data_IF_247989810168
#
_entry.id   IF_247989810168
#
_cell.length_a   1.000
_cell.length_b   1.000
_cell.length_c   1.000
_cell.angle_alpha   90.00
_cell.angle_beta   90.00
_cell.angle_gamma   90.00
#
_symmetry.space_group_name_H-M   'P 1'
#
loop_
_entity.id
_entity.type
_entity.pdbx_description
1 polymer ?
#
# COMPACT_ATOMS: atom_id res chain seq x y z
N UNK A 1 -2.98 13.70 -17.84
CA UNK A 1 -3.83 15.46 -17.73
C UNK A 1 -4.82 15.24 -16.55
N UNK A 2 -4.93 15.09 -15.24
CA UNK A 2 -5.76 14.70 -14.09
C UNK A 2 -7.00 15.85 -14.33
N UNK A 3 -7.80 15.64 -13.83
CA UNK A 3 -9.26 16.37 -13.50
C UNK A 3 -9.14 16.88 -12.02
N UNK A 4 -8.95 18.38 -12.11
CA UNK A 4 -8.65 19.02 -10.75
C UNK A 4 -10.52 18.67 -10.18
N UNK A 5 -10.24 18.07 -9.13
CA UNK A 5 -11.09 17.74 -8.13
C UNK A 5 -11.34 18.75 -6.96
N UNK A 6 -12.26 19.94 -7.90
CA UNK A 6 -12.47 21.14 -6.33
C UNK A 6 -12.81 20.79 -5.38
N UNK A 7 -12.01 20.72 -4.22
CA UNK A 7 -12.48 20.60 -2.53
C UNK A 7 -13.96 21.65 -2.23
N UNK A 8 -14.67 21.40 -1.88
CA UNK A 8 -15.96 22.14 -1.31
C UNK A 8 -15.67 22.14 -0.02
N UNK A 9 -14.88 23.66 0.62
CA UNK A 9 -15.17 23.78 1.72
C UNK A 9 -16.20 23.65 2.81
N UNK A 10 -15.89 22.81 3.61
CA UNK A 10 -17.80 23.25 4.47
C UNK A 10 -17.56 23.94 5.80
N UNK A 11 -17.76 25.40 5.76
CA UNK A 11 -17.89 26.43 6.85
C UNK A 11 -18.51 25.87 8.16
N UNK A 12 -18.48 25.21 9.32
CA UNK A 12 -18.86 24.89 10.60
C UNK A 12 -18.89 26.12 11.33
N UNK A 13 -20.34 26.92 11.45
CA UNK A 13 -20.09 28.15 12.86
C UNK A 13 -20.60 27.37 13.59
N UNK A 14 -19.58 27.76 14.79
CA UNK A 14 -19.97 28.01 16.16
C UNK A 14 -20.82 28.57 16.44
N UNK A 15 -21.61 28.23 17.09
CA UNK A 15 -22.73 29.28 18.18
C UNK A 15 -21.69 29.13 19.57
N UNK A 16 -21.48 30.31 20.08
CA UNK A 16 -21.80 30.31 21.49
C UNK A 16 -22.57 30.88 22.43
N UNK A 17 -22.85 30.10 23.61
CA UNK A 17 -24.13 29.97 24.46
C UNK A 17 -23.06 30.05 25.58
N UNK A 18 -22.71 31.53 26.25
CA UNK A 18 -22.15 31.56 27.76
C UNK A 18 -23.29 30.74 28.59
N UNK A 19 -22.69 30.45 29.97
CA UNK A 19 -23.68 31.29 31.58
C UNK A 19 -22.80 31.56 32.35
N UNK A 20 -22.67 32.37 33.18
CA UNK A 20 -21.54 32.00 34.34
C UNK A 20 -22.27 32.10 35.98
N UNK A 21 -20.66 32.05 36.47
CA UNK A 21 -21.33 32.13 38.05
C UNK A 21 -20.98 30.98 38.67
N UNK A 22 -20.20 30.79 39.91
CA UNK A 22 -20.07 31.43 41.48
C UNK A 22 -19.02 31.18 42.29
N UNK A 23 -18.79 32.24 42.48
CA UNK A 23 -17.51 32.52 44.09
C UNK A 23 -17.95 32.17 44.91
N UNK A 24 -17.05 31.10 45.55
CA UNK A 24 -17.21 31.15 47.15
C UNK A 24 -15.34 31.40 47.42
N UNK A 25 -15.51 31.96 48.30
CA UNK A 25 -13.94 32.33 49.14
C UNK A 25 -14.52 31.68 51.14
N UNK A 26 -13.60 30.91 50.98
CA UNK A 26 -13.36 31.06 52.77
C UNK A 26 -11.61 30.05 53.34
N UNK A 27 -10.77 31.13 53.52
CA UNK A 27 -10.54 31.10 54.78
C UNK A 27 -9.49 30.43 55.68
N UNK A 28 -7.77 31.13 55.42
CA UNK A 28 -7.00 31.00 55.77
C UNK A 28 -6.42 29.80 57.23
N UNK A 29 -5.39 28.92 58.00
CA UNK A 29 -4.58 28.99 58.63
C UNK A 29 -3.29 28.64 58.11
N UNK A 30 -2.89 29.31 59.00
CA UNK A 30 -1.58 30.03 58.99
C UNK A 30 -0.90 28.77 60.25
N UNK A 31 0.23 27.94 59.84
CA UNK A 31 1.14 27.44 60.78
C UNK A 31 2.53 27.37 60.32
N UNK A 32 2.75 28.27 60.50
CA UNK A 32 4.67 27.96 60.69
C UNK A 32 5.11 27.22 61.43
N UNK A 33 6.08 26.61 60.55
CA UNK A 33 7.14 25.68 61.20
C UNK A 33 8.55 25.68 60.63
N UNK A 34 9.55 26.17 61.05
CA UNK A 34 10.81 26.17 61.03
C UNK A 34 11.40 25.62 60.15
N UNK A 35 12.38 26.64 59.78
CA UNK A 35 14.07 26.35 58.65
C UNK A 35 14.45 25.11 58.85
N UNK A 36 15.11 23.92 57.57
CA UNK A 36 15.98 23.49 57.84
C UNK A 36 16.53 23.51 56.41
N UNK A 37 17.88 23.67 55.87
CA UNK A 37 18.48 23.95 54.61
C UNK A 37 18.64 22.27 53.87
N UNK A 38 18.36 22.62 52.90
CA UNK A 38 19.37 21.15 52.26
C UNK A 38 18.62 20.18 51.49
N UNK A 39 18.50 20.23 50.71
CA UNK A 39 18.31 19.33 49.27
C UNK A 39 17.32 19.81 47.93
N UNK A 40 17.61 20.85 47.79
CA UNK A 40 16.73 20.80 46.02
C UNK A 40 16.76 19.29 45.44
N UNK A 41 15.84 18.83 45.82
CA UNK A 41 15.53 17.22 44.67
C UNK A 41 14.93 17.75 43.46
N UNK A 42 16.50 17.64 42.49
CA UNK A 42 15.83 18.07 41.46
C UNK A 42 14.68 16.77 40.96
N UNK A 43 13.58 17.65 40.82
CA UNK A 43 12.48 16.61 40.30
C UNK A 43 12.69 16.15 38.91
N UNK A 44 13.49 15.44 38.44
CA UNK A 44 14.07 14.80 37.31
C UNK A 44 12.42 14.59 36.89
N UNK A 45 12.15 15.72 35.98
CA UNK A 45 10.88 15.29 35.53
C UNK A 45 10.68 14.76 34.22
N UNK A 46 10.46 12.96 34.68
CA UNK A 46 10.21 12.15 34.33
C UNK A 46 9.61 12.11 32.74
N UNK A 47 10.18 12.53 31.66
CA UNK A 47 9.19 12.26 30.23
C UNK A 47 8.29 11.36 30.12
N UNK A 48 7.29 12.30 29.60
CA UNK A 48 5.97 11.23 29.51
C UNK A 48 6.54 10.32 29.00
N UNK A 49 5.84 8.83 29.39
CA UNK A 49 6.20 7.67 29.07
C UNK A 49 5.31 7.13 27.71
N UNK A 50 6.26 6.96 26.91
CA UNK A 50 5.77 6.73 25.46
C UNK A 50 4.71 5.86 25.59
N UNK A 51 3.78 5.79 24.41
CA UNK A 51 2.44 4.97 24.16
C UNK A 51 2.84 4.07 23.59
N UNK A 52 3.09 2.67 23.68
CA UNK A 52 3.14 2.00 22.65
C UNK A 52 1.90 1.05 22.82
N UNK A 53 2.20 0.11 21.41
CA UNK A 53 1.03 -0.48 21.42
C UNK A 53 1.51 -2.13 21.13
N UNK A 54 1.02 -2.92 21.25
CA UNK A 54 1.47 -4.97 21.02
C UNK A 54 1.06 -4.87 19.82
N UNK A 55 1.32 -5.21 18.59
CA UNK A 55 0.58 -5.75 17.31
C UNK A 55 1.60 -7.18 16.85
N UNK A 56 1.00 -7.47 16.06
CA UNK A 56 1.75 -8.86 15.67
C UNK A 56 2.05 -8.99 14.62
N UNK A 57 3.53 -9.04 14.04
CA UNK A 57 3.83 -8.71 12.58
C UNK A 57 3.87 -9.96 12.17
N UNK A 58 4.59 -10.69 11.22
CA UNK A 58 5.54 -11.90 10.27
C UNK A 58 6.33 -12.73 11.16
N UNK A 59 6.73 -12.11 12.40
CA UNK A 59 8.16 -12.52 13.01
C UNK A 59 7.34 -12.66 14.68
N UNK A 60 6.43 -12.40 14.76
CA UNK A 60 5.61 -12.21 16.57
C UNK A 60 5.01 -11.00 16.72
N UNK A 61 5.17 -11.35 17.74
CA UNK A 61 4.47 -9.93 18.93
C UNK A 61 5.66 -8.95 19.10
N UNK A 62 5.58 -7.92 18.62
CA UNK A 62 6.44 -6.70 18.95
C UNK A 62 5.60 -5.29 19.46
N UNK A 63 6.48 -4.74 20.32
CA UNK A 63 6.07 -3.39 21.20
C UNK A 63 6.49 -2.02 20.30
N UNK A 64 5.37 -1.31 19.77
CA UNK A 64 5.48 -0.65 18.71
C UNK A 64 5.61 1.15 19.53
N UNK A 65 5.54 2.20 19.21
CA UNK A 65 5.77 3.21 19.66
C UNK A 65 4.36 3.55 19.09
N UNK A 66 3.22 4.44 19.55
CA UNK A 66 2.39 4.82 18.92
C UNK A 66 2.64 6.28 18.81
N UNK A 67 2.19 6.61 17.07
CA UNK A 67 2.68 7.89 16.15
C UNK A 67 4.26 7.98 16.74
N UNK A 68 4.49 6.85 16.23
CA UNK A 68 6.10 6.85 15.61
C UNK A 68 7.07 8.52 15.37
N UNK A 69 7.61 9.04 15.74
CA UNK A 69 8.21 10.18 14.88
C UNK A 69 9.06 10.09 14.12
N UNK A 70 9.99 9.14 13.78
CA UNK A 70 11.19 8.83 12.78
C UNK A 70 10.35 7.48 12.44
N UNK A 71 9.94 7.41 10.85
CA UNK A 71 9.22 6.06 10.62
C UNK A 71 10.11 5.93 8.80
N UNK A 72 10.88 4.80 8.73
CA UNK A 72 11.44 4.41 8.03
C UNK A 72 10.69 3.45 7.41
N UNK A 73 10.12 3.52 6.01
CA UNK A 73 9.34 2.81 5.56
C UNK A 73 10.08 2.18 3.79
N UNK A 74 9.87 0.79 4.17
CA UNK A 74 10.83 -0.01 2.84
C UNK A 74 9.74 -0.73 2.03
N UNK A 75 8.54 -0.87 2.39
CA UNK A 75 7.26 -1.81 1.72
C UNK A 75 6.25 -1.18 1.12
N UNK A 76 6.52 -1.17 -0.28
CA UNK A 76 5.49 -0.46 -0.96
C UNK A 76 4.28 -0.61 -0.73
N UNK A 77 3.77 -1.50 -0.32
CA UNK A 77 2.10 -1.55 0.30
C UNK A 77 1.86 -0.86 1.37
N UNK A 78 2.95 0.16 1.90
CA UNK A 78 2.42 0.94 2.95
C UNK A 78 1.95 2.68 2.49
N UNK A 79 3.14 2.59 1.44
CA UNK A 79 3.22 4.30 1.07
C UNK A 79 2.41 5.11 0.69
N UNK A 80 1.17 4.42 0.19
CA UNK A 80 0.12 5.44 -0.26
C UNK A 80 -1.05 5.86 1.13
N UNK A 81 -0.99 4.18 1.62
CA UNK A 81 -1.57 4.59 3.05
C UNK A 81 -0.75 5.95 4.21
N UNK A 82 0.25 5.50 4.08
CA UNK A 82 0.87 6.74 5.06
C UNK A 82 1.36 8.08 4.31
N UNK A 83 1.47 8.45 3.02
CA UNK A 83 0.96 9.31 2.29
C UNK A 83 -0.65 10.21 2.30
N UNK A 84 -1.41 9.30 2.76
CA UNK A 84 -3.23 9.52 2.78
C UNK A 84 -3.30 10.16 4.29
N UNK A 85 -2.12 9.87 4.82
CA UNK A 85 -2.49 9.73 6.51
C UNK A 85 -1.32 11.03 6.93
N UNK A 86 -0.85 11.55 5.71
CA UNK A 86 0.01 12.70 5.86
C UNK A 86 1.54 12.46 7.07
N UNK A 87 2.30 10.76 7.01
CA UNK A 87 3.23 10.28 7.56
C UNK A 87 4.27 11.31 7.45
N UNK A 88 4.97 11.57 7.96
CA UNK A 88 6.74 11.74 7.65
C UNK A 88 7.82 10.90 7.71
N UNK A 89 8.44 10.46 6.21
CA UNK A 89 9.45 9.33 6.53
C UNK A 89 10.80 9.70 6.81
N UNK A 90 11.55 9.71 7.58
CA UNK A 90 13.19 9.85 7.52
C UNK A 90 13.69 9.16 6.33
N UNK A 91 13.37 8.42 6.30
CA UNK A 91 13.99 7.70 5.15
C UNK A 91 13.02 6.94 4.15
N UNK A 92 13.62 6.43 3.07
CA UNK A 92 12.50 5.65 2.08
C UNK A 92 13.28 5.13 0.89
N UNK A 93 12.84 3.65 0.58
CA UNK A 93 13.60 3.46 -0.92
C UNK A 93 13.40 4.23 -2.25
N UNK A 94 13.76 5.35 -2.29
CA UNK A 94 13.36 6.30 -3.50
C UNK A 94 13.46 5.54 -5.15
N UNK A 95 14.50 4.76 -4.74
CA UNK A 95 14.72 3.97 -6.15
C UNK A 95 13.78 3.16 -6.77
N UNK A 96 12.76 2.81 -5.40
CA UNK A 96 11.55 1.67 -5.93
C UNK A 96 10.40 2.60 -6.38
N UNK A 97 10.14 3.55 -5.70
CA UNK A 97 9.11 4.27 -5.79
C UNK A 97 8.27 5.25 -7.24
N UNK A 98 9.13 5.31 -8.01
CA UNK A 98 8.91 5.93 -9.25
C UNK A 98 8.54 6.97 -8.83
N UNK A 99 7.33 7.54 -9.31
CA UNK A 99 6.59 9.19 -9.73
C UNK A 99 5.48 9.07 -8.48
N UNK A 100 5.26 7.67 -7.70
CA UNK A 100 3.47 7.82 -7.36
C UNK A 100 3.50 8.36 -6.21
N UNK A 101 4.56 8.90 -5.07
CA UNK A 101 4.88 9.35 -3.88
C UNK A 101 5.71 10.51 -4.10
N UNK A 102 5.59 11.79 -4.95
CA UNK A 102 6.37 12.98 -4.79
C UNK A 102 6.76 13.65 -3.56
N UNK A 103 5.95 13.54 -2.73
CA UNK A 103 5.81 14.04 -1.29
C UNK A 103 7.27 13.41 -0.50
N UNK A 104 7.53 12.32 -0.90
CA UNK A 104 8.50 11.51 -0.10
C UNK A 104 9.86 11.70 -1.06
N UNK A 105 9.74 10.90 -2.15
CA UNK A 105 10.60 11.12 -3.57
C UNK A 105 10.96 12.30 -3.67
N UNK A 106 10.56 13.65 -3.75
CA UNK A 106 11.17 14.61 -3.75
C UNK A 106 11.63 15.96 -2.52
N UNK A 107 11.13 15.27 -1.63
CA UNK A 107 11.69 15.53 0.20
C UNK A 107 13.21 15.53 -0.06
N UNK A 108 14.17 16.33 -0.02
CA UNK A 108 15.18 16.42 0.83
C UNK A 108 15.72 16.06 2.04
N UNK A 109 14.66 16.32 3.03
CA UNK A 109 14.97 15.71 4.50
C UNK A 109 14.47 13.97 4.05
N UNK A 110 13.64 13.32 3.40
CA UNK A 110 13.34 12.15 3.44
C UNK A 110 15.26 11.17 2.65
N UNK A 111 15.59 10.41 3.75
CA UNK A 111 16.93 9.74 3.34
C UNK A 111 16.50 8.56 1.92
N UNK A 112 17.21 8.35 0.77
CA UNK A 112 17.03 7.44 0.16
C UNK A 112 18.16 6.31 0.56
N UNK A 113 17.34 5.24 0.67
CA UNK A 113 18.01 4.11 1.05
C UNK A 113 18.23 2.51 -0.27
N UNK A 114 18.17 3.80 -1.22
CA UNK A 114 18.28 2.85 -2.80
C UNK A 114 17.27 1.98 -2.74
N UNK A 115 18.17 0.71 -3.02
CA UNK A 115 17.00 -0.39 -4.06
C UNK A 115 17.06 -1.58 -3.23
N UNK A 116 15.75 -2.49 -2.90
CA UNK A 116 16.01 -3.77 -1.99
C UNK A 116 17.21 -4.69 -2.88
N UNK A 117 17.76 -4.33 -4.44
CA UNK A 117 18.93 -5.31 -4.83
C UNK A 117 20.38 -4.53 -4.27
N UNK A 118 20.33 -3.44 -3.84
CA UNK A 118 21.81 -2.44 -3.50
C UNK A 118 21.18 -1.49 -2.49
N UNK A 119 20.72 -2.21 -1.08
CA UNK A 119 20.16 -1.18 0.08
C UNK A 119 21.61 -0.65 0.69
N UNK A 120 21.10 0.77 1.31
CA UNK A 120 21.81 1.70 2.08
C UNK A 120 20.99 1.09 3.59
N UNK A 121 21.92 0.32 4.38
CA UNK A 121 21.60 -0.15 5.54
C UNK A 121 22.05 0.86 6.39
N UNK A 122 23.43 1.92 5.72
CA UNK A 122 24.11 2.70 6.61
C UNK A 122 22.94 4.09 6.69
N UNK A 123 22.56 4.11 5.69
CA UNK A 123 21.34 5.57 5.30
C UNK A 123 20.29 5.12 6.64
N UNK A 124 19.46 4.01 6.47
CA UNK A 124 18.58 3.42 8.08
C UNK A 124 19.03 4.16 9.01
N UNK A 125 20.45 3.38 9.53
CA UNK A 125 20.90 3.67 10.98
C UNK A 125 20.92 5.22 11.29
N UNK A 126 21.88 6.04 10.34
CA UNK A 126 21.93 7.53 10.00
C UNK A 126 20.39 7.91 10.20
N UNK A 127 19.55 7.22 9.88
CA UNK A 127 18.30 8.19 9.85
C UNK A 127 17.42 8.45 11.30
N UNK A 128 18.51 7.15 12.45
CA UNK A 128 17.89 7.27 13.85
C UNK A 128 16.31 6.67 13.99
N UNK A 129 15.73 5.96 13.36
CA UNK A 129 14.37 5.78 13.34
C UNK A 129 13.76 5.31 14.74
N UNK A 130 12.93 5.71 15.20
CA UNK A 130 11.92 4.66 15.76
C UNK A 130 11.03 3.45 15.61
N UNK A 131 10.70 3.54 14.47
CA UNK A 131 9.67 2.85 13.42
C UNK A 131 10.73 2.32 12.46
N UNK A 132 10.76 1.36 11.89
CA UNK A 132 11.04 0.41 10.79
C UNK A 132 10.00 -0.56 9.89
N UNK A 133 9.19 0.21 9.00
CA UNK A 133 8.58 -0.86 8.30
C UNK A 133 9.00 -1.55 7.21
N UNK A 134 9.50 -2.61 7.61
CA UNK A 134 10.32 -3.73 6.76
C UNK A 134 9.50 -4.70 5.98
N UNK A 135 9.61 -5.73 5.25
CA UNK A 135 8.95 -6.39 4.58
C UNK A 135 9.33 -6.54 2.85
N UNK A 136 8.13 -7.55 2.11
CA UNK A 136 8.25 -7.29 0.88
C UNK A 136 9.47 -7.51 0.08
N UNK A 137 9.91 -6.45 -0.63
CA UNK A 137 11.16 -6.40 -1.39
C UNK A 137 12.37 -6.66 -0.63
N UNK A 138 12.53 -6.26 0.70
CA UNK A 138 13.58 -5.76 1.42
C UNK A 138 13.39 -6.96 2.62
N UNK A 139 12.55 -7.99 2.49
CA UNK A 139 12.76 -9.04 3.67
C UNK A 139 13.86 -10.03 4.09
N UNK A 140 14.76 -10.32 2.65
CA UNK A 140 15.87 -10.80 3.04
C UNK A 140 17.15 -9.37 3.97
N UNK A 141 16.58 -8.64 4.44
CA UNK A 141 17.78 -7.72 4.17
C UNK A 141 17.21 -7.34 6.14
N UNK A 142 15.67 -8.29 6.61
CA UNK A 142 15.06 -8.16 7.97
C UNK A 142 16.29 -8.52 9.36
N UNK A 143 17.23 -9.18 9.56
CA UNK A 143 17.80 -9.67 10.81
C UNK A 143 19.10 -8.61 10.60
N UNK A 144 19.53 -8.18 9.53
CA UNK A 144 20.27 -7.37 9.57
C UNK A 144 19.83 -5.77 9.77
N UNK A 145 19.11 -5.43 9.68
CA UNK A 145 18.01 -4.34 9.40
C UNK A 145 17.62 -4.09 11.26
N UNK A 146 17.10 -5.22 12.27
CA UNK A 146 17.15 -5.96 13.47
C UNK A 146 18.23 -5.40 14.19
N UNK A 147 19.45 -6.50 13.91
CA UNK A 147 20.93 -5.97 14.32
C UNK A 147 21.49 -4.88 14.29
N UNK A 148 21.82 -4.49 13.50
CA UNK A 148 21.70 -2.73 12.84
C UNK A 148 21.10 -1.08 13.94
N UNK A 149 19.75 -1.72 13.91
CA UNK A 149 18.55 -0.59 14.75
C UNK A 149 18.33 -1.35 16.14
N UNK A 150 18.91 -1.60 16.99
CA UNK A 150 18.44 -2.08 18.56
C UNK A 150 17.89 -1.03 19.46
N UNK A 151 17.55 -0.17 18.56
CA UNK A 151 16.74 0.84 19.77
C UNK A 151 15.19 1.43 18.76
N UNK A 152 15.21 0.45 17.62
CA UNK A 152 14.00 1.20 17.08
C UNK A 152 13.01 -0.35 16.80
N UNK A 153 11.75 0.07 16.74
CA UNK A 153 10.71 -1.41 16.33
C UNK A 153 10.69 -1.71 15.01
N UNK A 154 10.90 -2.70 14.73
CA UNK A 154 11.33 -3.41 13.49
C UNK A 154 10.17 -4.47 12.99
N UNK A 155 9.16 -3.91 12.05
CA UNK A 155 8.07 -5.05 11.64
C UNK A 155 8.54 -5.09 10.70
N UNK A 156 7.59 -6.57 9.57
CA UNK A 156 7.04 -7.06 9.17
C UNK A 156 5.93 -7.24 8.40
N UNK A 157 5.08 -6.79 7.98
CA UNK A 157 3.62 -6.93 7.68
C UNK A 157 3.12 -6.84 6.28
N UNK A 158 4.01 -7.09 5.54
CA UNK A 158 3.47 -7.17 4.50
C UNK A 158 2.66 -8.59 4.09
N UNK A 159 1.67 -8.70 3.03
CA UNK A 159 1.04 -9.81 2.74
C UNK A 159 2.36 -11.03 3.04
N UNK A 160 1.44 -12.46 3.48
CA UNK A 160 2.21 -13.25 3.70
C UNK A 160 2.02 -14.52 2.83
N UNK A 161 3.10 -15.25 2.40
CA UNK A 161 2.70 -16.47 1.33
C UNK A 161 1.78 -17.09 1.99
N UNK A 162 0.49 -18.07 0.80
CA UNK A 162 -0.11 -18.58 1.12
C UNK A 162 -1.50 -18.19 1.50
N UNK A 163 -1.74 -17.12 2.16
CA UNK A 163 -2.70 -16.52 2.41
C UNK A 163 -3.60 -15.61 1.63
N UNK A 164 -4.58 -15.00 1.83
CA UNK A 164 -5.28 -14.91 1.30
C UNK A 164 -5.05 -12.95 0.52
N UNK A 165 -4.63 -12.39 -0.87
CA UNK A 165 -3.99 -11.26 -0.81
C UNK A 165 -4.70 -9.90 0.11
N UNK A 166 -5.83 -10.16 -0.37
CA UNK A 166 -6.88 -9.34 0.16
C UNK A 166 -6.67 -9.00 1.70
N UNK A 167 -7.52 -10.02 2.30
CA UNK A 167 -7.32 -10.21 3.65
C UNK A 167 -5.88 -10.03 4.40
N UNK A 168 -4.95 -10.46 3.80
CA UNK A 168 -3.47 -9.77 4.32
C UNK A 168 -3.44 -8.05 3.94
N UNK A 169 -3.51 -7.51 2.87
CA UNK A 169 -3.67 -6.39 2.87
C UNK A 169 -4.47 -5.39 4.08
N UNK A 170 -5.68 -5.72 4.19
CA UNK A 170 -6.65 -5.17 5.21
C UNK A 170 -5.75 -5.34 6.15
N UNK A 171 -5.23 -6.39 6.92
CA UNK A 171 -4.37 -6.65 8.26
C UNK A 171 -3.23 -5.58 8.32
N UNK A 172 -2.49 -5.48 7.45
CA UNK A 172 -1.55 -4.58 7.31
C UNK A 172 -1.97 -3.30 7.48
N UNK A 173 -3.08 -2.78 6.84
CA UNK A 173 -3.95 -1.56 7.41
C UNK A 173 -4.14 -1.29 8.33
N UNK A 174 -4.91 -2.26 9.12
CA UNK A 174 -5.34 -2.56 10.52
C UNK A 174 -4.23 -2.43 11.77
N UNK A 175 -3.01 -3.02 11.36
CA UNK A 175 -1.55 -2.79 11.90
C UNK A 175 -1.04 -1.22 12.01
N UNK A 176 -1.24 -0.79 10.68
CA UNK A 176 -1.11 1.11 10.62
C UNK A 176 -1.85 1.49 11.35
N UNK A 177 -3.17 1.68 11.25
CA UNK A 177 -3.98 2.14 11.95
C UNK A 177 -3.91 2.10 13.16
N UNK A 178 -3.77 0.75 14.29
CA UNK A 178 -3.08 1.25 15.63
C UNK A 178 -2.32 1.53 15.61
N UNK A 179 -1.01 1.73 15.16
CA UNK A 179 0.39 2.39 15.11
C UNK A 179 -0.10 4.08 15.28
N UNK A 180 -0.07 4.31 14.35
CA UNK A 180 -0.14 5.63 14.02
C UNK A 180 -2.36 6.25 14.62
N UNK A 181 -2.89 5.88 15.14
CA UNK A 181 -3.85 6.01 16.16
C UNK A 181 -4.78 6.86 14.88
N UNK A 182 -5.31 5.59 13.65
CA UNK A 182 -6.13 6.16 13.30
C UNK A 182 -6.81 4.87 12.78
N UNK A 183 -7.91 3.88 13.56
CA UNK A 183 -8.17 2.92 13.72
C UNK A 183 -9.84 2.95 12.57
N UNK A 184 -10.20 4.05 13.10
CA UNK A 184 -11.46 4.27 12.40
C UNK A 184 -11.07 4.74 10.28
N UNK A 185 -10.00 5.02 10.33
CA UNK A 185 -9.55 5.37 8.86
C UNK A 185 -9.04 4.58 8.15
N UNK A 186 -8.79 3.39 8.61
CA UNK A 186 -7.96 2.28 8.72
C UNK A 186 -9.45 1.21 8.79
N UNK A 187 -10.20 1.32 9.10
CA UNK A 187 -11.56 0.16 9.15
C UNK A 187 -12.55 1.25 7.68
N UNK A 188 -12.19 2.27 7.17
CA UNK A 188 -12.72 2.72 5.88
C UNK A 188 -12.24 2.02 4.94
N UNK A 189 -11.13 2.46 4.98
CA UNK A 189 -10.32 2.17 3.90
C UNK A 189 -10.08 0.08 3.33
N UNK A 190 -10.31 -0.50 4.71
CA UNK A 190 -10.63 -2.13 4.46
C UNK A 190 -12.50 -2.39 3.88
N UNK A 191 -13.36 -1.31 4.71
CA UNK A 191 -14.69 -1.55 4.23
C UNK A 191 -14.66 -0.92 2.38
N UNK A 192 -14.17 -0.21 2.19
CA UNK A 192 -14.00 0.33 0.66
C UNK A 192 -13.42 -0.90 -0.15
N UNK A 193 -12.56 -1.26 -0.21
CA UNK A 193 -12.18 -2.34 -0.88
C UNK A 193 -12.80 -3.99 -0.49
N UNK A 194 -13.67 -4.24 0.25
CA UNK A 194 -14.58 -5.34 0.49
C UNK A 194 -15.82 -4.49 -0.34
N UNK A 195 -16.41 -3.68 -0.39
CA UNK A 195 -17.16 -2.77 -1.02
C UNK A 195 -16.97 -2.80 -2.76
N UNK A 196 -15.60 -2.58 -3.10
CA UNK A 196 -15.42 -2.57 -4.43
C UNK A 196 -15.04 -4.07 -5.15
N UNK A 197 -15.09 -5.09 -4.06
CA UNK A 197 -14.64 -6.57 -4.60
C UNK A 197 -16.17 -7.10 -4.65
N UNK A 198 -17.03 -6.40 -3.75
CA UNK A 198 -18.54 -6.92 -3.70
C UNK A 198 -19.11 -6.59 -4.84
N UNK A 199 -18.92 -5.09 -5.31
CA UNK A 199 -19.53 -4.70 -6.55
C UNK A 199 -19.16 -5.19 -7.68
N UNK A 200 -17.91 -5.43 -7.75
CA UNK A 200 -17.01 -6.07 -9.04
C UNK A 200 -17.91 -7.12 -9.45
N UNK A 201 -17.71 -8.24 -8.34
CA UNK A 201 -18.42 -9.08 -8.76
C UNK A 201 -19.89 -9.26 -8.84
N UNK A 202 -20.66 -8.65 -8.65
CA UNK A 202 -21.65 -8.34 -8.31
C UNK A 202 -21.83 -8.08 -10.40
N UNK A 203 -21.56 -7.28 -10.42
CA UNK A 203 -21.16 -6.90 -12.21
C UNK A 203 -20.83 -7.41 -13.34
N UNK A 204 -19.81 -8.57 -12.74
CA UNK A 204 -19.41 -9.89 -13.71
C UNK A 204 -20.53 -10.59 -13.96
N UNK A 205 -20.23 -11.29 -14.60
CA UNK A 205 -22.01 -12.58 -15.24
C UNK A 205 -21.45 -13.57 -15.32
N UNK A 206 -20.73 -13.70 -14.49
CA UNK A 206 -19.97 -15.57 -13.93
C UNK A 206 -19.85 -16.55 -15.11
N UNK A 207 -19.86 -16.01 -16.49
CA UNK A 207 -19.78 -17.00 -17.57
C UNK A 207 -18.63 -16.74 -18.41
N UNK A 208 -18.37 -15.18 -18.57
CA UNK A 208 -17.04 -14.71 -19.53
C UNK A 208 -16.02 -15.34 -19.13
N UNK A 209 -15.00 -15.81 -19.91
CA UNK A 209 -13.74 -15.71 -19.52
C UNK A 209 -12.33 -14.88 -19.96
N UNK A 210 -12.00 -14.78 -18.69
CA UNK A 210 -10.88 -13.73 -18.26
C UNK A 210 -9.57 -14.47 -18.41
N UNK A 211 -8.39 -13.53 -19.46
CA UNK A 211 -7.18 -13.85 -18.91
C UNK A 211 -6.45 -12.82 -18.75
N UNK A 212 -5.77 -13.12 -17.62
CA UNK A 212 -4.53 -11.85 -16.89
C UNK A 212 -3.20 -11.79 -17.97
N UNK A 213 -2.42 -10.98 -18.01
CA UNK A 213 -1.84 -10.51 -19.33
C UNK A 213 -0.77 -9.32 -18.27
N UNK A 214 1.27 -9.57 -18.55
CA UNK A 214 1.49 -8.62 -18.13
C UNK A 214 2.60 -8.27 -19.02
N UNK A 215 2.42 -6.97 -19.78
CA UNK A 215 3.61 -6.28 -20.50
C UNK A 215 5.07 -6.01 -19.85
N UNK A 216 5.95 -6.26 -20.60
CA UNK A 216 7.33 -6.28 -20.17
C UNK A 216 8.22 -6.10 -21.03
N UNK A 217 9.29 -5.03 -21.35
CA UNK A 217 10.35 -5.33 -22.64
C UNK A 217 9.81 -5.51 -24.22
N UNK A 218 8.28 -5.49 -24.56
CA UNK A 218 8.09 -5.65 -25.60
C UNK A 218 7.11 -7.02 -25.52
N UNK A 219 7.37 -7.75 -24.44
CA UNK A 219 6.51 -8.91 -24.36
C UNK A 219 5.02 -8.94 -23.71
N UNK A 220 4.85 -9.70 -24.20
CA UNK A 220 3.30 -10.22 -22.96
C UNK A 220 3.58 -11.53 -22.44
N UNK A 221 3.45 -11.66 -21.57
CA UNK A 221 3.15 -12.96 -20.38
C UNK A 221 1.87 -12.60 -19.89
N UNK A 222 1.99 -13.99 -19.23
CA UNK A 222 0.81 -14.60 -18.62
C UNK A 222 0.53 -14.39 -16.78
N UNK A 223 -0.18 -14.02 -16.63
CA UNK A 223 -0.41 -13.62 -14.85
C UNK A 223 -1.15 -14.83 -14.80
N UNK A 224 -1.07 -16.46 -13.91
CA UNK A 224 -1.58 -17.43 -13.58
C UNK A 224 -2.85 -16.91 -12.96
N UNK A 225 -3.89 -17.42 -12.77
CA UNK A 225 -4.71 -17.83 -12.34
C UNK A 225 -4.44 -17.64 -10.44
N UNK A 226 -4.97 -16.96 -10.35
CA UNK A 226 -4.92 -17.03 -7.89
C UNK A 226 -3.32 -16.56 -7.51
N UNK A 227 -2.14 -17.26 -8.37
CA UNK A 227 -1.07 -17.20 -7.91
C UNK A 227 -0.06 -16.09 -8.84
N UNK A 228 -0.20 -15.81 -9.93
CA UNK A 228 0.20 -14.96 -11.30
C UNK A 228 0.17 -13.49 -10.17
N UNK A 229 1.31 -12.70 -10.28
CA UNK A 229 1.47 -10.84 -10.03
C UNK A 229 0.19 -10.63 -10.03
N UNK A 230 -0.20 -9.53 -9.48
CA UNK A 230 -1.03 -8.31 -9.43
C UNK A 230 -2.46 -8.96 -10.05
N UNK A 231 -2.20 -9.50 -11.23
CA UNK A 231 -3.99 -9.75 -11.62
C UNK A 231 -4.44 -11.20 -10.77
N UNK A 232 -3.51 -12.05 -10.91
CA UNK A 232 -3.83 -12.64 -10.33
C UNK A 232 -4.79 -13.37 -9.16
N UNK A 233 -4.80 -12.65 -8.09
CA UNK A 233 -5.85 -12.51 -6.95
C UNK A 233 -7.04 -12.18 -7.20
N UNK A 234 -7.48 -11.22 -8.27
CA UNK A 234 -8.48 -10.69 -8.84
C UNK A 234 -9.40 -12.02 -9.22
N UNK A 235 -8.86 -13.31 -9.60
CA UNK A 235 -9.47 -14.26 -10.17
C UNK A 235 -10.15 -15.31 -9.37
N UNK A 236 -9.32 -15.37 -7.61
CA UNK A 236 -10.11 -15.74 -6.48
C UNK A 236 -11.07 -14.56 -6.00
N UNK A 237 -10.82 -13.71 -5.49
CA UNK A 237 -11.65 -12.54 -5.04
C UNK A 237 -12.95 -12.26 -5.78
N UNK A 238 -13.01 -12.70 -7.22
CA UNK A 238 -14.58 -12.14 -8.03
C UNK A 238 -14.78 -13.36 -7.85
N UNK A 239 -13.87 -14.50 -8.50
CA UNK A 239 -14.59 -15.61 -8.76
C UNK A 239 -14.75 -16.02 -10.44
N UNK A 240 -13.86 -15.38 -11.17
CA UNK A 240 -13.47 -15.35 -12.39
C UNK A 240 -13.48 -16.46 -12.90
N UNK A 241 -13.91 -17.12 -14.00
CA UNK A 241 -13.65 -17.95 -14.89
C UNK A 241 -12.47 -17.72 -15.65
N UNK A 242 -11.29 -18.74 -15.39
CA UNK A 242 -9.80 -18.07 -16.55
C UNK A 242 -10.22 -18.79 -17.69
N UNK A 243 -9.45 -18.33 -18.81
CA UNK A 243 -9.71 -18.81 -19.90
C UNK A 243 -8.52 -19.29 -20.10
N UNK A 244 -7.50 -19.90 -19.31
CA UNK A 244 -6.51 -21.21 -19.68
C UNK A 244 -5.90 -21.13 -17.68
N UNK A 245 -6.82 -22.62 -18.18
CA UNK A 245 -6.55 -23.06 -16.74
C UNK A 245 -4.88 -23.71 -16.68
N UNK A 246 -3.40 -22.59 -15.81
CA UNK A 246 -2.44 -22.46 -15.91
C UNK A 246 -1.85 -22.47 -14.44
N UNK A 247 -1.04 -23.10 -14.01
CA UNK A 247 -0.10 -22.33 -12.71
C UNK A 247 0.68 -21.74 -13.03
N UNK A 248 0.93 -20.85 -12.12
CA UNK A 248 2.19 -19.63 -12.05
C UNK A 248 3.49 -20.52 -12.08
N UNK A 249 4.66 -20.67 -12.78
CA UNK A 249 5.89 -20.97 -12.89
C UNK A 249 6.47 -19.72 -12.18
N UNK A 250 6.51 -18.77 -12.73
CA UNK A 250 7.11 -17.60 -12.03
C UNK A 250 6.03 -16.30 -11.54
N UNK A 251 5.56 -16.61 -10.05
CA UNK A 251 4.90 -15.55 -9.47
C UNK A 251 5.09 -14.24 -9.89
N UNK A 252 6.17 -13.98 -9.85
CA UNK A 252 7.27 -12.61 -10.16
C UNK A 252 7.07 -11.51 -10.87
N UNK A 253 7.03 -12.27 -12.50
CA UNK A 253 6.92 -11.35 -13.55
C UNK A 253 5.98 -11.81 -14.86
N UNK A 254 5.45 -12.67 -14.35
CA UNK A 254 4.61 -13.80 -15.34
C UNK A 254 5.31 -14.74 -16.00
N UNK A 255 4.33 -15.83 -16.80
CA UNK A 255 4.77 -16.82 -17.59
C UNK A 255 5.44 -16.54 -18.86
N UNK A 256 5.87 -17.20 -19.59
CA UNK A 256 5.97 -17.23 -20.98
C UNK A 256 4.38 -17.78 -21.74
N UNK A 257 4.04 -16.84 -22.44
CA UNK A 257 2.89 -17.40 -23.20
C UNK A 257 3.03 -17.00 -25.07
N UNK A 258 2.89 -17.66 -25.56
CA UNK A 258 2.45 -17.38 -27.36
C UNK A 258 1.17 -16.87 -27.76
N UNK A 259 1.41 -15.80 -28.14
CA UNK A 259 -0.24 -14.96 -28.46
C UNK A 259 -1.06 -15.64 -29.54
N UNK A 260 -0.69 -17.04 -30.18
CA UNK A 260 -1.25 -17.73 -30.55
C UNK A 260 -2.09 -18.78 -29.61
N UNK A 261 -1.57 -19.07 -28.18
CA UNK A 261 -2.15 -19.73 -26.96
C UNK A 261 -3.08 -18.57 -26.49
N UNK A 262 -2.93 -16.88 -26.49
CA UNK A 262 -4.04 -16.28 -26.26
C UNK A 262 -5.03 -16.15 -27.02
N UNK A 263 -4.92 -16.11 -28.36
CA UNK A 263 -5.87 -16.49 -29.29
C UNK A 263 -6.67 -17.94 -29.67
N UNK A 264 -6.20 -18.99 -29.22
CA UNK A 264 -6.79 -19.91 -29.60
C UNK A 264 -7.78 -20.58 -27.76
N UNK A 265 -7.50 -19.52 -27.13
CA UNK A 265 -7.98 -19.83 -26.28
C UNK A 265 -9.52 -18.79 -25.67
N UNK A 266 -9.43 -17.59 -26.66
CA UNK A 266 -10.11 -16.63 -27.15
C UNK A 266 -11.22 -15.97 -25.90
N UNK A 267 -10.22 -15.23 -25.04
CA UNK A 267 -11.05 -14.85 -23.72
C UNK A 267 -11.72 -13.74 -24.15
N UNK A 268 -13.04 -13.60 -23.07
CA UNK A 268 -14.19 -12.67 -23.25
C UNK A 268 -13.41 -11.26 -22.92
N UNK A 269 -12.77 -11.40 -22.11
CA UNK A 269 -12.01 -10.33 -21.24
C UNK A 269 -10.54 -10.48 -21.11
N UNK A 270 -9.49 -9.41 -21.24
CA UNK A 270 -8.33 -9.50 -20.55
C UNK A 270 -8.25 -8.36 -19.43
N UNK A 271 -7.25 -8.61 -18.88
CA UNK A 271 -6.91 -7.59 -17.75
C UNK A 271 -5.25 -7.43 -18.02
N UNK A 272 -4.81 -6.64 -18.14
CA UNK A 272 -3.25 -6.48 -18.56
C UNK A 272 -2.73 -5.29 -17.62
N UNK A 273 -1.85 -5.39 -16.72
CA UNK A 273 -0.37 -4.87 -16.46
C UNK A 273 0.41 -4.37 -17.22
N UNK A 274 0.71 -3.31 -17.35
CA UNK A 274 1.80 -2.38 -18.13
C UNK A 274 3.01 -2.10 -17.23
N UNK A 275 3.82 -3.42 -17.15
CA UNK A 275 4.61 -3.15 -15.95
C UNK A 275 6.10 -2.27 -16.47
N UNK A 276 6.16 -1.60 -17.84
CA UNK A 276 7.06 -0.87 -18.40
C UNK A 276 6.62 0.66 -17.91
N UNK A 277 5.51 0.67 -18.53
CA UNK A 277 4.92 1.74 -17.77
C UNK A 277 4.88 3.23 -16.17
N UNK A 278 4.79 1.53 -15.75
CA UNK A 278 5.46 2.35 -13.99
C UNK A 278 6.75 2.62 -13.78
N UNK A 279 7.67 2.88 -14.80
CA UNK A 279 9.11 3.57 -15.12
C UNK A 279 9.02 4.56 -15.46
N UNK A 280 10.10 5.50 -14.77
CA UNK A 280 10.19 7.15 -15.78
C UNK A 280 11.20 6.35 -16.86
N UNK A 281 12.22 5.49 -16.77
CA UNK A 281 13.50 4.84 -17.66
C UNK A 281 12.84 3.69 -17.55
N UNK A 282 11.85 3.16 -18.70
CA UNK A 282 11.25 2.10 -19.41
C UNK A 282 12.26 0.67 -19.82
N UNK A 283 12.35 -0.39 -20.25
CA UNK A 283 13.16 -1.23 -20.47
C UNK A 283 13.18 -1.47 -22.02
N UNK A 284 14.78 -1.28 -22.18
CA UNK A 284 14.84 -1.31 -23.75
C UNK A 284 13.87 -2.23 -24.59
N UNK A 285 13.06 -1.53 -25.91
CA UNK A 285 12.39 -2.12 -26.08
C UNK A 285 10.87 -2.30 -25.66
N UNK A 286 10.50 -1.80 -24.64
CA UNK A 286 9.43 -1.35 -24.14
C UNK A 286 8.36 -1.18 -25.33
N UNK A 287 7.14 -0.73 -25.30
CA UNK A 287 5.81 -0.96 -26.21
C UNK A 287 4.81 -0.96 -24.67
N UNK A 288 3.87 0.45 -24.87
CA UNK A 288 2.97 0.38 -24.48
C UNK A 288 1.63 -0.85 -24.62
N UNK A 289 0.97 -1.49 -23.56
CA UNK A 289 0.18 -2.74 -23.73
C UNK A 289 -0.44 -2.80 -25.05
N UNK A 290 -1.50 -1.42 -24.27
CA UNK A 290 -2.40 -0.85 -25.58
C UNK A 290 -1.89 -1.20 -26.95
N UNK A 291 -0.27 -0.34 -27.24
CA UNK A 291 -0.09 -0.60 -28.81
C UNK A 291 0.31 -2.07 -29.21
N UNK A 292 0.93 -3.01 -28.13
CA UNK A 292 1.03 -4.06 -28.17
C UNK A 292 0.48 -5.15 -28.45
N UNK A 293 -1.19 -5.05 -28.01
CA UNK A 293 -2.10 -5.93 -28.35
C UNK A 293 -2.36 -5.53 -29.50
N UNK A 294 -3.00 -3.96 -29.45
CA UNK A 294 -3.49 -3.85 -30.57
C UNK A 294 -2.99 -4.23 -32.73
N UNK A 295 -1.09 -4.01 -32.14
CA UNK A 295 -0.78 -4.25 -33.05
C UNK A 295 -0.10 -5.54 -32.99
N UNK A 296 -0.84 -6.59 -32.42
CA UNK A 296 -0.73 -8.40 -32.42
C UNK A 296 -1.67 -8.67 -33.79
N UNK A 297 -1.11 -8.95 -35.09
CA UNK A 297 -2.56 -9.47 -35.57
C UNK A 297 -2.53 -11.32 -35.47
N UNK A 298 -1.83 -11.66 -34.43
CA UNK A 298 -2.65 -13.04 -34.53
C UNK A 298 -3.86 -12.63 -33.24
N UNK A 299 -4.08 -11.40 -32.41
CA UNK A 299 -4.87 -10.98 -31.34
C UNK A 299 -6.39 -10.32 -32.08
N UNK A 300 -6.07 -10.00 -33.04
CA UNK A 300 -7.23 -8.87 -33.76
C UNK A 300 -8.56 -9.72 -34.06
N UNK A 301 -8.38 -11.21 -34.01
CA UNK A 301 -9.55 -12.33 -33.90
C UNK A 301 -10.06 -12.89 -32.48
N UNK A 302 -9.55 -12.21 -31.43
CA UNK A 302 -9.74 -12.47 -30.27
C UNK A 302 -10.88 -11.63 -29.64
N UNK A 303 -12.27 -12.43 -28.79
CA UNK A 303 -13.03 -11.47 -28.75
C UNK A 303 -12.92 -10.47 -27.69
N UNK A 304 -12.30 -10.36 -26.84
CA UNK A 304 -12.03 -9.49 -25.36
C UNK A 304 -11.44 -8.33 -26.76
N UNK A 305 -10.66 -8.54 -28.26
CA UNK A 305 -10.16 -7.05 -28.71
C UNK A 305 -11.04 -6.70 -29.96
N UNK A 306 -12.28 -7.81 -30.26
CA UNK A 306 -13.23 -7.29 -31.31
C UNK A 306 -14.24 -6.76 -30.31
N UNK A 307 -14.79 -6.83 -29.07
CA UNK A 307 -15.58 -5.81 -28.08
C UNK A 307 -15.05 -4.96 -27.30
N UNK A 308 -13.64 -4.63 -27.56
CA UNK A 308 -13.04 -3.80 -26.62
C UNK A 308 -13.34 -3.80 -24.90
N UNK A 309 -13.24 -5.16 -24.84
CA UNK A 309 -13.24 -5.93 -23.66
C UNK A 309 -11.83 -5.89 -22.67
N UNK A 310 -11.00 -5.14 -22.96
CA UNK A 310 -9.45 -4.72 -21.82
C UNK A 310 -9.39 -3.72 -21.17
N UNK A 311 -9.21 -4.57 -19.78
CA UNK A 311 -8.97 -3.68 -18.54
C UNK A 311 -7.56 -3.24 -18.55
N UNK A 312 -6.87 -2.27 -18.70
CA UNK A 312 -5.53 -1.67 -18.22
C UNK A 312 -5.46 -1.22 -17.24
N UNK A 313 -4.80 -1.91 -16.21
CA UNK A 313 -4.10 -1.16 -15.21
C UNK A 313 -3.77 -0.15 -14.94
N UNK A 314 -3.85 0.53 -13.64
CA UNK A 314 -3.11 2.03 -13.47
C UNK A 314 -1.80 1.75 -14.15
N UNK A 315 -0.95 2.85 -14.27
CA UNK A 315 0.61 2.99 -15.05
C UNK A 315 1.40 2.37 -13.39
N UNK A 316 1.14 3.60 -12.78
CA UNK A 316 1.56 2.86 -11.32
C UNK A 316 1.57 1.53 -10.10
N UNK A 317 0.29 0.77 -10.60
CA UNK A 317 0.22 -0.66 -10.02
C UNK A 317 1.10 -1.14 -9.65
N UNK A 318 1.82 -1.79 -10.98
CA UNK A 318 3.41 -2.38 -10.12
C UNK A 318 4.25 -2.21 -9.41
N UNK A 319 4.18 -0.85 -8.62
CA UNK A 319 4.97 -0.22 -7.95
C UNK A 319 3.91 -0.10 -6.67
N UNK A 320 2.82 0.15 -6.26
CA UNK A 320 1.87 0.52 -5.67
C UNK A 320 1.39 -1.16 -4.96
N UNK A 321 0.64 -2.03 -5.59
CA UNK A 321 -0.06 -3.62 -5.40
C UNK A 321 -0.56 -3.22 -4.06
N UNK A 322 -1.12 -1.95 -3.52
CA UNK A 322 -0.99 -1.70 -2.22
C UNK A 322 -2.97 -1.79 -1.95
N UNK A 323 -3.18 -1.68 -0.85
CA UNK A 323 -4.93 -1.73 -0.83
C UNK A 323 -6.10 -0.81 -1.17
N UNK A 324 -5.37 0.11 -1.71
CA UNK A 324 -5.85 1.61 -2.43
C UNK A 324 -5.66 1.43 -4.12
N UNK A 325 -4.57 0.50 -4.26
CA UNK A 325 -4.64 0.01 -6.17
C UNK A 325 -5.78 -0.77 -6.77
N UNK A 326 -6.06 -2.26 -5.26
CA UNK A 326 -6.64 -2.79 -5.85
C UNK A 326 -7.78 -2.51 -5.54
N UNK A 327 -8.61 -1.79 -4.90
CA UNK A 327 -9.77 -0.89 -4.49
C UNK A 327 -10.00 -0.22 -5.77
N UNK A 328 -9.13 0.56 -6.49
CA UNK A 328 -9.34 1.08 -7.95
C UNK A 328 -9.26 0.33 -8.92
N UNK A 329 -8.71 -1.06 -8.76
CA UNK A 329 -8.20 -1.87 -9.97
C UNK A 329 -10.23 -2.71 -9.92
N UNK A 330 -10.36 -3.13 -8.87
CA UNK A 330 -12.24 -3.68 -8.81
C UNK A 330 -13.08 -2.37 -9.17
N UNK A 331 -13.05 -1.23 -8.79
CA UNK A 331 -13.94 -0.37 -9.05
C UNK A 331 -14.13 -0.23 -10.90
N UNK A 332 -12.54 -0.17 -11.65
CA UNK A 332 -12.30 -0.51 -13.05
C UNK A 332 -13.10 -1.82 -13.51
N UNK A 333 -12.80 -2.70 -12.58
CA UNK A 333 -13.33 -4.10 -13.17
C UNK A 333 -15.33 -4.15 -13.11
N UNK A 334 -15.66 -3.46 -11.81
CA UNK A 334 -16.93 -3.22 -11.65
C UNK A 334 -17.21 -2.31 -13.50
N UNK A 335 -17.54 -1.07 -13.30
CA UNK A 335 -17.50 0.04 -14.21
C UNK A 335 -17.40 -0.99 -15.57
N UNK A 336 -16.32 -1.60 -16.14
CA UNK A 336 -16.34 -2.41 -17.22
C UNK A 336 -17.30 -3.91 -17.51
N UNK A 337 -17.61 -4.71 -16.39
CA UNK A 337 -18.75 -5.60 -16.32
C UNK A 337 -19.51 -4.71 -16.56
N UNK A 338 -20.31 -4.22 -15.91
CA UNK A 338 -21.38 -3.16 -15.99
C UNK A 338 -21.60 -2.53 -17.50
N UNK A 339 -20.53 -2.60 -18.23
CA UNK A 339 -20.81 -1.75 -19.53
C UNK A 339 -21.23 -3.05 -20.67
N UNK A 340 -20.73 -4.20 -20.17
CA UNK A 340 -20.74 -4.93 -21.32
C UNK A 340 -22.02 -5.56 -21.90
#
# INVERSE_FOLDING_TARGET
>A
MRPETKRAAIVSTQMLRGASFAALALTAAFTLSACAPGAEANEEQAAPAETTVTITDNHGEVEVPVNPERVVALDNHVFETLDEWDVPLVAAPKGIMGTAWPDYTDDAEVADVGTHREPDLEAIVAAQPDLIIGGYRFSESYDTIVEQNPDAAVIEIAPRDGEDPMEELKRETEILGQIFDREDEAAEITSELDQSIADAKQAYNGTDSVIGLITSGGKIEFAAPVTGRSVGPVFSALGLKPAIEQQAEDTSHGDDISVEAIAAANPDWIVVLDRDASFAEPEPGAVPADELIAGSEALQGVTAVEQDQIVYLDSDFYLTEDIQAYTELYEQLQEAFAGA
#
